data_IF_505514659441
#
_entry.id   IF_505514659441
#
_cell.length_a   1.000
_cell.length_b   1.000
_cell.length_c   1.000
_cell.angle_alpha   90.00
_cell.angle_beta   90.00
_cell.angle_gamma   90.00
#
_symmetry.space_group_name_H-M   'P 1'
#
loop_
_entity.id
_entity.type
_entity.pdbx_description
1 polymer ?
#
# COMPACT_ATOMS: atom_id res chain seq x y z
N UNK A 1 -7.21 11.85 -0.33
CA UNK A 1 -6.19 10.12 -0.51
C UNK A 1 -5.08 10.69 0.56
N UNK A 2 -4.37 9.78 0.79
CA UNK A 2 -3.09 10.52 1.15
C UNK A 2 -2.21 8.69 0.69
N UNK A 3 -1.08 9.21 -0.42
CA UNK A 3 -0.43 8.04 -0.45
C UNK A 3 1.21 8.62 -0.29
N UNK A 4 1.62 7.36 0.31
CA UNK A 4 3.10 7.77 1.05
C UNK A 4 3.84 6.43 0.42
N UNK A 5 5.31 6.18 0.73
CA UNK A 5 6.36 5.61 0.56
C UNK A 5 7.74 6.31 1.61
N UNK A 6 8.33 5.18 1.53
CA UNK A 6 9.61 5.40 2.27
C UNK A 6 10.50 4.64 1.52
N UNK A 7 11.32 5.54 2.00
CA UNK A 7 13.04 4.34 1.33
C UNK A 7 13.68 4.47 3.03
N UNK A 8 14.62 3.05 2.34
CA UNK A 8 15.30 2.56 3.52
C UNK A 8 16.82 2.82 3.53
N UNK A 9 17.43 3.28 4.54
CA UNK A 9 19.46 2.42 4.30
C UNK A 9 19.20 1.15 4.80
N UNK A 10 20.07 0.33 3.70
CA UNK A 10 19.92 -1.10 4.29
C UNK A 10 21.29 -1.69 4.82
N UNK A 11 21.08 -1.18 6.66
CA UNK A 11 21.79 -1.76 7.20
C UNK A 11 22.74 -3.19 7.25
N UNK A 12 23.62 -3.56 7.30
CA UNK A 12 24.05 -5.44 7.18
C UNK A 12 23.94 -5.40 8.53
N UNK A 13 23.73 -6.89 9.35
CA UNK A 13 24.34 -7.42 10.63
C UNK A 13 25.08 -8.14 10.44
N UNK A 14 25.90 -7.88 11.20
CA UNK A 14 27.03 -8.73 11.69
C UNK A 14 27.08 -10.21 12.50
N UNK A 15 25.59 -10.07 12.73
CA UNK A 15 25.43 -11.46 13.44
C UNK A 15 23.69 -12.17 12.87
N UNK A 16 23.84 -13.42 12.63
CA UNK A 16 22.92 -14.03 11.54
C UNK A 16 22.17 -14.87 12.32
N UNK A 17 21.73 -15.33 13.77
CA UNK A 17 20.96 -16.12 14.39
C UNK A 17 20.07 -16.68 14.03
N UNK A 18 19.37 -17.66 13.02
CA UNK A 18 17.99 -18.34 12.92
C UNK A 18 17.72 -18.68 14.20
N UNK A 19 16.57 -18.50 14.97
CA UNK A 19 16.30 -19.26 16.12
C UNK A 19 14.86 -20.62 15.71
N UNK A 20 16.43 -21.71 15.20
CA UNK A 20 15.45 -23.10 14.91
C UNK A 20 14.04 -23.32 15.39
N UNK A 21 13.63 -22.75 16.94
CA UNK A 21 12.71 -23.04 17.26
C UNK A 21 11.28 -22.05 16.98
N UNK A 22 11.50 -20.93 16.47
CA UNK A 22 10.77 -19.61 16.63
C UNK A 22 10.49 -18.75 15.12
N UNK A 23 11.90 -19.35 13.70
CA UNK A 23 11.55 -18.56 13.34
C UNK A 23 13.21 -19.32 12.05
N UNK A 24 12.93 -19.73 10.58
CA UNK A 24 13.98 -20.35 10.09
C UNK A 24 14.02 -19.37 9.17
N UNK A 25 13.63 -18.08 8.95
CA UNK A 25 13.70 -16.48 8.34
C UNK A 25 15.05 -15.92 9.11
N UNK A 26 16.16 -15.86 8.22
CA UNK A 26 17.37 -15.57 8.45
C UNK A 26 17.09 -14.03 8.04
N UNK A 27 17.06 -13.14 9.14
CA UNK A 27 17.12 -11.73 8.81
C UNK A 27 18.97 -11.42 9.15
N UNK A 28 19.10 -10.86 7.67
CA UNK A 28 20.63 -10.24 7.46
C UNK A 28 20.88 -9.15 7.20
N UNK A 29 19.86 -7.96 7.24
CA UNK A 29 19.84 -6.86 6.84
C UNK A 29 18.77 -5.68 7.66
N UNK A 30 19.14 -5.11 8.06
CA UNK A 30 17.98 -4.03 9.26
C UNK A 30 17.86 -2.52 8.34
N UNK A 31 16.21 -2.81 8.29
CA UNK A 31 15.67 -1.46 7.53
C UNK A 31 15.39 -0.15 8.15
N UNK A 32 16.64 0.70 7.92
CA UNK A 32 16.97 2.31 8.69
C UNK A 32 15.91 3.56 7.54
N UNK A 33 14.59 4.18 8.12
CA UNK A 33 14.56 5.04 7.10
C UNK A 33 15.60 5.91 6.76
N UNK A 34 15.46 6.44 5.61
CA UNK A 34 16.30 7.06 4.79
C UNK A 34 15.65 8.59 4.18
N UNK A 35 14.16 8.40 4.14
CA UNK A 35 13.45 9.27 3.83
C UNK A 35 12.33 9.03 3.81
N UNK A 36 10.95 9.48 2.90
CA UNK A 36 10.01 9.53 2.91
C UNK A 36 9.34 10.70 1.82
N UNK A 37 8.62 10.75 1.32
CA UNK A 37 7.48 10.88 0.29
C UNK A 37 6.11 11.01 1.06
N UNK A 38 5.51 11.66 0.42
CA UNK A 38 3.74 11.53 0.59
C UNK A 38 2.79 12.99 -0.54
N UNK A 39 1.91 12.09 -1.03
CA UNK A 39 0.69 13.21 -1.81
C UNK A 39 -0.32 13.40 -0.84
N UNK A 40 -0.51 14.43 -0.85
CA UNK A 40 -2.54 14.59 -0.37
C UNK A 40 -3.09 15.07 -1.45
N UNK A 41 -4.01 13.67 -1.98
CA UNK A 41 -5.13 14.16 -3.22
C UNK A 41 -6.14 14.53 -2.80
N UNK A 42 -7.08 15.93 -3.29
CA UNK A 42 -8.46 15.39 -3.18
C UNK A 42 -9.08 15.31 -4.95
N UNK A 43 -10.03 14.54 -5.32
CA UNK A 43 -10.85 15.02 -6.05
C UNK A 43 -11.08 16.11 -6.79
N UNK A 44 -11.47 16.67 -5.63
CA UNK A 44 -11.60 18.38 -6.18
C UNK A 44 -10.87 19.53 -5.85
N UNK A 45 -9.97 19.74 -7.19
CA UNK A 45 -9.05 20.29 -7.01
C UNK A 45 -9.00 21.98 -6.43
N UNK A 46 -10.30 22.83 -6.42
CA UNK A 46 -11.16 23.59 -5.98
C UNK A 46 -11.13 23.15 -4.47
N UNK A 47 -11.39 22.62 -4.12
CA UNK A 47 -11.47 22.61 -2.24
C UNK A 47 -9.29 22.28 -1.48
N UNK A 48 -8.94 21.41 -2.27
CA UNK A 48 -7.75 21.36 -1.67
C UNK A 48 -6.51 20.96 -2.94
N UNK A 49 -5.95 22.07 -3.22
CA UNK A 49 -4.50 21.65 -4.01
C UNK A 49 -4.02 20.42 -4.03
N UNK A 50 -3.54 19.63 -4.42
CA UNK A 50 -2.41 18.18 -4.30
C UNK A 50 -1.54 19.16 -3.52
N UNK A 51 -1.23 18.37 -2.72
CA UNK A 51 0.08 18.79 -1.88
C UNK A 51 0.82 17.56 -1.60
N UNK A 52 1.58 17.74 -2.55
CA UNK A 52 3.84 16.86 -2.11
C UNK A 52 4.28 17.00 -1.26
N UNK A 53 4.90 16.02 -0.39
CA UNK A 53 5.65 16.47 0.99
C UNK A 53 7.49 15.42 0.84
N UNK A 54 8.33 15.97 0.98
CA UNK A 54 9.19 14.75 0.81
C UNK A 54 10.21 15.29 1.87
N UNK A 55 10.86 14.60 2.42
CA UNK A 55 11.87 14.64 3.40
C UNK A 55 12.98 13.49 3.54
N UNK A 56 14.21 13.85 3.36
CA UNK A 56 15.53 13.06 3.24
C UNK A 56 16.31 13.28 4.31
N UNK A 57 16.54 12.47 5.85
CA UNK A 57 17.32 12.21 6.85
C UNK A 57 18.09 13.40 6.55
N UNK A 58 18.85 14.54 7.29
CA UNK A 58 19.29 15.45 7.50
C UNK A 58 21.32 15.15 8.17
N UNK A 59 20.56 14.21 8.97
CA UNK A 59 21.61 13.51 9.54
C UNK A 59 21.62 11.64 10.05
N UNK A 60 22.37 11.20 10.55
CA UNK A 60 22.22 9.91 10.91
C UNK A 60 21.54 9.64 11.59
N UNK A 61 21.16 10.59 12.54
CA UNK A 61 20.36 10.15 13.79
C UNK A 61 19.18 10.13 13.90
N UNK A 62 18.46 10.86 12.79
CA UNK A 62 16.86 11.30 12.80
C UNK A 62 16.17 10.13 12.66
N UNK A 63 15.08 10.26 13.68
CA UNK A 63 13.74 9.49 13.54
C UNK A 63 13.25 10.10 12.51
N UNK A 64 13.27 9.66 11.00
CA UNK A 64 12.46 9.42 10.10
C UNK A 64 10.93 9.44 10.17
N UNK A 65 11.05 8.10 10.86
CA UNK A 65 9.54 7.80 11.25
C UNK A 65 8.35 8.55 12.26
N UNK A 66 9.51 9.22 13.16
CA UNK A 66 8.66 10.51 13.81
C UNK A 66 8.69 11.68 12.98
N UNK A 67 9.54 11.84 12.05
CA UNK A 67 9.22 13.18 11.30
C UNK A 67 7.99 12.67 10.55
N UNK A 68 7.84 12.10 9.86
CA UNK A 68 6.76 11.65 8.75
C UNK A 68 5.24 11.24 9.69
N UNK A 69 5.64 11.06 10.68
CA UNK A 69 3.88 11.16 11.67
C UNK A 69 4.01 12.94 12.36
N UNK A 70 4.84 13.39 12.56
CA UNK A 70 4.75 14.69 13.13
C UNK A 70 4.26 15.39 11.41
N UNK A 71 5.06 15.89 10.78
CA UNK A 71 4.46 16.18 8.85
C UNK A 71 3.01 15.89 8.75
N UNK A 72 2.25 14.82 8.84
CA UNK A 72 1.94 14.20 8.27
C UNK A 72 0.03 14.37 9.36
N UNK A 73 0.44 14.39 10.31
CA UNK A 73 -0.29 14.57 11.56
C UNK A 73 -0.81 16.57 11.22
N UNK A 74 0.32 17.46 11.51
CA UNK A 74 0.20 18.53 10.44
C UNK A 74 -0.83 19.07 9.68
N UNK A 75 -0.62 18.74 8.43
CA UNK A 75 -1.27 18.33 7.18
C UNK A 75 -2.32 17.91 7.29
N UNK A 76 -2.98 16.80 8.03
CA UNK A 76 -3.69 16.74 8.09
C UNK A 76 -5.14 17.14 8.65
N UNK A 77 -4.39 18.04 10.15
CA UNK A 77 -5.48 19.35 10.70
C UNK A 77 -5.44 20.37 9.65
N UNK A 78 -4.96 20.59 8.56
CA UNK A 78 -5.61 21.44 8.00
C UNK A 78 -6.73 21.09 7.02
N UNK A 79 -6.08 19.52 6.57
CA UNK A 79 -7.72 19.39 5.91
C UNK A 79 -9.19 18.47 6.67
N UNK A 80 -8.73 18.27 7.82
CA UNK A 80 -9.64 18.59 8.26
C UNK A 80 -10.74 19.35 9.06
N UNK A 81 -9.84 20.84 9.34
CA UNK A 81 -10.45 22.03 9.15
C UNK A 81 -11.42 22.22 7.70
N UNK A 82 -10.18 22.40 6.75
CA UNK A 82 -11.13 22.03 5.43
C UNK A 82 -12.39 21.34 5.01
N UNK A 83 -12.42 20.07 5.94
CA UNK A 83 -13.58 18.90 5.53
C UNK A 83 -14.80 19.94 6.17
N UNK A 84 -14.22 20.47 7.81
CA UNK A 84 -15.22 20.88 8.76
C UNK A 84 -16.20 21.99 7.94
N UNK A 85 -15.37 22.15 6.92
CA UNK A 85 -16.34 23.77 6.56
C UNK A 85 -17.76 23.24 5.88
N UNK A 86 -18.72 23.31 6.20
CA UNK A 86 -19.99 22.97 5.37
C UNK A 86 -20.32 23.86 4.55
N UNK A 87 -20.64 23.74 3.72
CA UNK A 87 -20.77 24.13 2.25
C UNK A 87 -22.29 24.02 2.41
N UNK A 88 -22.91 25.31 2.23
CA UNK A 88 -24.42 24.54 1.66
C UNK A 88 -24.80 24.05 0.49
N UNK A 89 -25.28 22.73 0.37
CA UNK A 89 -25.49 22.24 -0.65
C UNK A 89 -26.59 22.92 -1.47
N UNK A 90 -26.14 23.03 -2.69
CA UNK A 90 -27.05 23.69 -3.50
C UNK A 90 -28.03 23.01 -4.28
N UNK A 91 -29.20 22.66 -3.45
CA UNK A 91 -30.25 21.77 -3.78
C UNK A 91 -31.06 22.26 -4.56
N UNK A 92 -31.68 21.34 -5.54
CA UNK A 92 -33.01 22.17 -6.09
C UNK A 92 -34.18 21.81 -5.60
N UNK A 93 -35.24 21.94 -5.28
CA UNK A 93 -36.63 21.79 -4.40
C UNK A 93 -37.04 19.98 -4.46
N UNK A 94 -36.58 19.50 -5.88
CA UNK A 94 -36.76 18.32 -6.15
C UNK A 94 -35.22 17.21 -5.34
N UNK A 95 -34.44 17.88 -5.10
CA UNK A 95 -33.34 17.20 -4.49
C UNK A 95 -33.30 17.08 -3.13
N UNK A 96 -34.17 18.51 -2.90
CA UNK A 96 -34.60 18.50 -1.38
C UNK A 96 -35.52 17.59 -1.02
N UNK A 97 -36.70 17.42 -2.18
CA UNK A 97 -37.24 16.19 -1.30
C UNK A 97 -36.97 15.21 -1.84
N UNK A 98 -36.25 14.63 -1.82
CA UNK A 98 -35.19 13.25 -2.67
C UNK A 98 -34.65 12.98 -1.27
N UNK A 99 -34.07 13.55 -0.56
CA UNK A 99 -33.04 13.60 0.38
C UNK A 99 -33.70 13.70 1.73
N UNK A 100 -34.93 14.45 1.79
CA UNK A 100 -35.87 14.48 3.37
C UNK A 100 -36.82 13.14 3.29
N UNK A 101 -37.09 12.42 1.71
CA UNK A 101 -37.85 11.48 1.77
C UNK A 101 -37.07 9.95 2.09
N UNK A 102 -35.86 10.10 1.39
CA UNK A 102 -34.70 9.33 1.73
C UNK A 102 -34.40 8.51 2.68
N UNK A 103 -34.85 7.42 3.45
CA UNK A 103 -34.48 6.72 4.62
C UNK A 103 -33.55 5.62 4.50
N UNK A 104 -32.74 5.86 3.12
CA UNK A 104 -31.92 4.87 2.34
C UNK A 104 -30.46 5.46 1.58
N UNK A 105 -29.70 4.45 1.80
CA UNK A 105 -28.61 5.61 0.89
C UNK A 105 -28.87 5.87 -0.54
N UNK A 106 -28.26 6.63 -1.31
CA UNK A 106 -28.87 6.47 -2.29
C UNK A 106 -27.70 5.37 -3.61
N UNK A 107 -26.68 5.09 -2.51
CA UNK A 107 -25.67 4.16 -3.23
C UNK A 107 -25.98 2.63 -3.68
N UNK A 108 -26.48 2.13 -2.14
CA UNK A 108 -27.14 1.09 -2.04
C UNK A 108 -28.07 0.58 -1.30
N UNK A 109 -29.13 2.00 -1.27
CA UNK A 109 -30.28 1.72 -1.12
C UNK A 109 -30.75 0.75 0.68
N UNK A 110 -29.53 1.05 1.49
CA UNK A 110 -29.50 0.30 3.09
C UNK A 110 -29.68 1.47 3.96
N UNK A 111 -31.17 1.60 4.57
CA UNK A 111 -31.05 2.24 5.74
C UNK A 111 -30.01 2.79 6.43
N UNK A 112 -29.65 4.06 6.47
CA UNK A 112 -28.94 5.09 7.28
C UNK A 112 -28.96 4.55 8.89
N UNK A 113 -28.06 3.57 9.55
CA UNK A 113 -27.46 3.38 11.02
C UNK A 113 -26.23 4.56 11.07
N UNK A 114 -26.01 4.17 12.46
CA UNK A 114 -25.82 5.64 13.02
C UNK A 114 -24.00 5.70 13.37
N UNK A 115 -23.42 4.88 12.61
CA UNK A 115 -21.83 4.40 12.50
C UNK A 115 -21.46 5.37 11.05
N UNK A 116 -20.66 6.80 11.81
CA UNK A 116 -19.36 7.44 10.94
C UNK A 116 -17.89 6.20 10.93
N UNK A 117 -17.89 6.01 9.76
CA UNK A 117 -16.41 5.42 9.83
C UNK A 117 -14.99 6.64 9.38
N UNK A 118 -14.59 7.02 9.93
CA UNK A 118 -13.16 7.53 8.83
C UNK A 118 -12.27 7.23 9.23
N UNK A 119 -11.67 6.48 8.44
CA UNK A 119 -10.28 5.39 8.10
C UNK A 119 -9.27 5.53 6.87
N UNK A 120 -8.35 4.99 7.24
CA UNK A 120 -6.58 4.84 6.64
C UNK A 120 -6.85 3.44 6.43
N UNK A 121 -6.49 3.85 4.88
CA UNK A 121 -6.36 2.38 3.88
C UNK A 121 -5.38 1.99 3.39
N UNK A 122 -4.79 0.91 3.68
CA UNK A 122 -3.40 0.73 3.26
C UNK A 122 -3.93 0.02 1.48
N UNK A 123 -2.71 0.71 0.49
CA UNK A 123 -3.21 0.67 -0.77
C UNK A 123 -2.27 -0.81 -1.02
N UNK A 124 -1.86 -1.55 -0.39
CA UNK A 124 -1.48 -3.52 -0.61
C UNK A 124 -2.77 -3.88 -0.44
N UNK A 125 -3.93 -3.79 0.12
CA UNK A 125 -5.17 -4.07 0.63
C UNK A 125 -5.81 -4.22 -1.18
N UNK A 126 -5.38 -3.37 -1.58
CA UNK A 126 -6.21 -2.86 -3.26
C UNK A 126 -5.14 -3.91 -4.14
N UNK A 127 -4.14 -3.32 -4.54
CA UNK A 127 -3.24 -3.83 -5.44
C UNK A 127 -2.23 -4.92 -4.82
N UNK A 128 -2.51 -6.09 -5.48
CA UNK A 128 -1.66 -7.20 -5.43
C UNK A 128 -0.65 -7.37 -6.45
N UNK A 129 -0.36 -6.21 -7.09
CA UNK A 129 0.63 -5.89 -8.21
C UNK A 129 1.66 -4.61 -8.11
N UNK A 130 3.00 -5.25 -8.40
CA UNK A 130 4.42 -4.46 -8.33
C UNK A 130 3.70 -2.70 -9.17
N UNK A 131 4.01 -1.59 -8.17
CA UNK A 131 4.36 -0.16 -8.81
C UNK A 131 4.50 -0.45 -10.38
N UNK A 132 5.66 -1.01 -10.85
CA UNK A 132 6.33 -1.15 -12.20
C UNK A 132 4.67 -1.73 -13.46
N UNK A 133 4.62 -2.86 -12.99
CA UNK A 133 3.25 -3.73 -13.55
C UNK A 133 1.90 -2.20 -13.57
N UNK A 134 1.79 -1.76 -12.28
CA UNK A 134 0.34 -0.87 -12.44
C UNK A 134 0.97 0.40 -13.09
N UNK A 135 2.04 0.55 -12.87
CA UNK A 135 2.25 2.56 -13.71
C UNK A 135 2.09 2.15 -15.34
N UNK A 136 2.47 0.35 -15.80
CA UNK A 136 2.52 0.26 -17.19
C UNK A 136 0.98 0.31 -17.80
N UNK A 137 0.27 -0.11 -17.06
CA UNK A 137 -1.26 0.03 -17.23
C UNK A 137 -1.93 1.67 -17.71
N UNK A 138 -1.23 2.70 -17.14
CA UNK A 138 -1.74 3.63 -17.30
C UNK A 138 -1.96 4.58 -18.70
N UNK A 139 -2.25 5.02 -19.10
CA UNK A 139 -2.64 5.80 -20.51
C UNK A 139 -1.54 7.24 -20.84
N UNK A 140 -1.46 7.91 -21.57
CA UNK A 140 -0.83 9.17 -21.51
C UNK A 140 -1.01 10.02 -20.63
N UNK A 141 -2.71 9.99 -20.74
CA UNK A 141 -3.67 11.34 -19.90
C UNK A 141 -3.56 10.80 -18.67
N UNK A 142 -3.23 9.67 -17.87
CA UNK A 142 -3.65 9.29 -16.74
C UNK A 142 -2.41 9.97 -15.51
N UNK A 143 -1.06 10.18 -16.38
CA UNK A 143 0.08 10.61 -15.63
C UNK A 143 0.09 12.36 -15.00
N UNK A 144 -1.40 12.91 -14.73
CA UNK A 144 -1.78 13.94 -14.47
C UNK A 144 -1.20 14.53 -13.42
N UNK A 145 -1.00 13.56 -12.30
CA UNK A 145 -0.11 14.09 -11.24
C UNK A 145 1.35 14.71 -11.06
N UNK A 146 1.86 13.46 -12.26
CA UNK A 146 3.26 13.09 -11.62
C UNK A 146 3.77 14.73 -13.37
N UNK A 147 2.75 15.05 -13.93
CA UNK A 147 2.83 16.11 -15.01
C UNK A 147 2.34 17.23 -14.30
N UNK A 148 1.54 17.51 -13.03
CA UNK A 148 1.42 18.73 -12.65
C UNK A 148 2.52 18.94 -11.49
N UNK A 149 3.25 18.23 -11.07
CA UNK A 149 4.29 18.04 -10.01
C UNK A 149 6.23 18.16 -10.70
N UNK A 150 6.06 17.98 -11.41
CA UNK A 150 7.61 17.54 -12.34
C UNK A 150 7.44 18.21 -13.71
N UNK A 151 7.63 19.84 -13.53
CA UNK A 151 7.19 20.65 -14.32
C UNK A 151 9.30 20.34 -15.11
N UNK A 152 9.21 19.38 -15.62
CA UNK A 152 10.66 19.27 -16.19
C UNK A 152 10.47 19.04 -18.05
N UNK A 153 11.26 19.20 -19.01
CA UNK A 153 11.55 18.68 -20.22
C UNK A 153 12.03 16.62 -19.83
N UNK A 154 12.21 16.48 -19.24
CA UNK A 154 12.70 14.99 -19.23
C UNK A 154 11.59 13.98 -18.71
N UNK A 155 10.39 14.53 -18.18
CA UNK A 155 9.70 13.40 -17.82
C UNK A 155 9.15 12.52 -18.16
N UNK A 156 9.30 12.24 -19.54
CA UNK A 156 8.69 10.55 -20.12
C UNK A 156 9.71 9.90 -19.64
N UNK A 157 10.89 10.53 -19.00
CA UNK A 157 11.52 9.14 -18.07
C UNK A 157 11.35 8.57 -17.07
N UNK A 158 9.98 9.45 -16.51
CA UNK A 158 9.30 8.83 -15.10
C UNK A 158 8.17 8.25 -15.17
N UNK A 159 7.74 8.49 -17.00
CA UNK A 159 6.64 7.41 -16.76
C UNK A 159 6.86 6.03 -16.34
N UNK A 160 7.69 5.67 -15.87
CA UNK A 160 7.95 4.08 -15.33
C UNK A 160 8.44 3.82 -14.72
N UNK A 161 8.54 2.97 -13.41
CA UNK A 161 8.67 2.54 -12.61
C UNK A 161 10.37 3.08 -12.46
N UNK A 162 11.61 3.55 -11.76
CA UNK A 162 12.86 3.97 -11.69
C UNK A 162 13.33 2.54 -11.20
N UNK A 163 15.37 2.58 -11.40
CA UNK A 163 15.63 1.72 -10.79
C UNK A 163 16.36 2.10 -9.18
N UNK A 164 17.00 1.80 -8.41
CA UNK A 164 17.19 1.74 -7.25
C UNK A 164 18.17 0.89 -6.85
N UNK A 165 19.84 1.57 -6.39
CA UNK A 165 20.85 1.20 -5.98
C UNK A 165 20.23 0.18 -4.54
N UNK A 166 19.57 -0.31 -3.87
CA UNK A 166 19.25 -0.81 -2.70
C UNK A 166 20.41 -1.32 -2.06
N UNK A 167 20.92 -2.53 -2.45
CA UNK A 167 22.47 -3.09 -1.58
C UNK A 167 23.37 -1.95 -1.71
N UNK A 168 23.52 -0.60 -2.60
CA UNK A 168 24.79 0.37 -2.25
C UNK A 168 24.36 0.99 -1.01
N UNK A 169 22.60 1.20 -1.00
CA UNK A 169 22.42 2.46 -0.42
C UNK A 169 22.09 1.56 1.19
N UNK A 170 23.48 1.74 2.20
CA UNK A 170 23.51 0.89 3.66
C UNK A 170 23.78 2.19 4.49
N UNK A 171 24.01 3.60 4.28
CA UNK A 171 24.05 4.15 5.87
C UNK A 171 23.75 5.55 5.01
N UNK A 172 23.70 6.40 5.86
CA UNK A 172 23.47 8.63 5.54
C UNK A 172 24.55 8.43 4.50
N UNK A 173 25.80 8.54 4.96
CA UNK A 173 27.37 8.32 4.17
C UNK A 173 26.88 8.21 2.64
N UNK A 174 25.96 7.11 2.31
CA UNK A 174 25.89 7.19 1.09
C UNK A 174 25.33 8.21 -0.03
N UNK A 175 24.01 8.88 0.71
CA UNK A 175 23.54 9.97 0.17
C UNK A 175 24.57 10.65 -0.03
N UNK A 176 25.83 11.18 0.48
CA UNK A 176 26.78 12.21 -0.27
C UNK A 176 27.54 11.99 -1.52
N UNK A 177 27.39 10.58 -2.20
CA UNK A 177 27.82 9.94 -3.13
C UNK A 177 27.67 10.45 -4.62
N UNK A 178 28.90 11.40 -4.75
CA UNK A 178 29.02 12.09 -6.06
C UNK A 178 28.56 11.36 -7.84
N UNK A 179 28.46 10.07 -7.62
CA UNK A 179 28.31 9.81 -8.66
C UNK A 179 27.01 8.56 -8.97
N UNK A 180 26.66 8.13 -9.81
CA UNK A 180 25.62 6.88 -10.16
C UNK A 180 26.38 5.72 -9.24
N UNK A 181 26.20 4.92 -8.37
CA UNK A 181 27.14 3.40 -8.72
C UNK A 181 26.66 2.73 -10.00
N UNK A 182 28.11 1.79 -10.10
CA UNK A 182 28.35 1.03 -10.80
C UNK A 182 27.05 0.00 -11.07
N UNK A 183 27.16 -0.55 -12.38
CA UNK A 183 26.14 -1.49 -12.26
C UNK A 183 26.14 -2.69 -11.52
N UNK A 184 27.11 -3.13 -10.89
CA UNK A 184 27.46 -4.43 -10.20
C UNK A 184 26.77 -3.95 -8.91
N UNK A 185 26.40 -2.60 -8.34
CA UNK A 185 25.84 -2.43 -7.28
C UNK A 185 24.57 -2.33 -7.25
N UNK A 186 24.02 -1.89 -8.30
CA UNK A 186 22.38 -2.31 -8.31
C UNK A 186 22.33 -3.90 -8.38
N UNK A 187 22.99 -4.89 -8.15
CA UNK A 187 22.13 -6.48 -8.11
C UNK A 187 21.69 -6.07 -6.89
N UNK A 188 20.49 -7.21 -6.98
CA UNK A 188 19.17 -7.65 -6.17
C UNK A 188 19.56 -9.13 -5.43
N UNK A 189 19.56 -8.82 -4.15
CA UNK A 189 19.63 -10.18 -2.96
C UNK A 189 18.64 -10.48 -3.26
N UNK A 190 17.37 -9.83 -2.81
CA UNK A 190 15.92 -9.98 -2.62
C UNK A 190 15.64 -11.52 -3.87
N UNK A 191 15.92 -10.84 -4.96
CA UNK A 191 16.03 -11.60 -6.10
C UNK A 191 16.63 -12.55 -7.00
N UNK A 192 17.88 -12.63 -6.35
CA UNK A 192 18.92 -13.23 -6.86
C UNK A 192 19.56 -12.49 -8.18
N UNK A 193 19.34 -11.21 -8.93
CA UNK A 193 19.47 -10.87 -9.77
C UNK A 193 20.20 -9.87 -10.61
N UNK A 194 20.85 -10.07 -11.59
CA UNK A 194 21.10 -8.48 -11.51
C UNK A 194 20.61 -7.45 -12.42
N UNK A 195 20.66 -5.65 -12.65
CA UNK A 195 19.81 -5.23 -13.50
C UNK A 195 20.09 -5.67 -14.76
N UNK A 196 19.53 -5.22 -15.56
CA UNK A 196 19.37 -5.28 -17.24
C UNK A 196 19.95 -4.27 -17.18
N UNK A 197 20.92 -4.24 -18.87
CA UNK A 197 21.43 -3.40 -19.48
C UNK A 197 20.39 -2.26 -19.82
N UNK A 198 19.15 -2.45 -20.18
CA UNK A 198 18.27 -1.38 -20.57
C UNK A 198 17.50 -0.57 -19.19
N UNK A 199 17.86 -0.76 -18.20
CA UNK A 199 17.51 -0.51 -17.18
C UNK A 199 18.58 -0.02 -16.59
N UNK A 200 19.65 -0.44 -16.34
CA UNK A 200 21.02 0.57 -16.13
C UNK A 200 21.54 2.04 -17.25
N UNK A 201 20.70 1.67 -18.52
CA UNK A 201 21.35 2.63 -19.27
C UNK A 201 20.42 4.02 -18.70
N UNK A 202 18.69 3.56 -18.73
CA UNK A 202 17.26 4.45 -17.87
C UNK A 202 18.05 5.21 -16.80
N UNK A 203 18.81 4.61 -16.25
CA UNK A 203 19.12 5.10 -14.93
C UNK A 203 19.99 6.09 -14.88
N UNK A 204 21.38 6.14 -15.80
CA UNK A 204 22.37 6.87 -16.39
C UNK A 204 21.56 7.94 -17.13
N UNK A 205 20.58 7.64 -18.03
CA UNK A 205 19.78 8.84 -18.66
C UNK A 205 19.28 9.59 -17.56
N UNK A 206 18.24 9.20 -16.82
CA UNK A 206 17.79 10.28 -15.34
C UNK A 206 18.54 10.67 -14.34
N UNK A 207 19.53 9.91 -14.20
CA UNK A 207 20.42 10.73 -13.71
C UNK A 207 21.34 12.10 -13.70
N UNK A 208 21.48 11.74 -15.48
CA UNK A 208 22.04 13.50 -16.41
C UNK A 208 21.05 14.04 -16.56
N UNK A 209 19.62 13.39 -17.07
CA UNK A 209 18.85 14.37 -17.80
C UNK A 209 18.39 15.28 -16.31
N UNK A 210 18.05 15.04 -15.55
CA UNK A 210 17.84 15.84 -14.12
C UNK A 210 18.95 16.32 -13.56
N UNK A 211 20.08 16.72 -13.77
CA UNK A 211 21.05 17.03 -13.56
C UNK A 211 21.50 16.57 -11.94
N UNK A 212 21.64 15.33 -11.59
CA UNK A 212 21.89 14.57 -10.16
C UNK A 212 23.09 14.60 -10.13
N UNK A 213 23.75 15.48 -8.80
CA UNK A 213 25.42 15.73 -8.56
C UNK A 213 25.70 14.24 -7.53
N UNK A 214 24.74 14.27 -6.66
CA UNK A 214 24.77 13.24 -5.29
C UNK A 214 23.65 11.97 -5.87
N UNK A 215 23.96 10.92 -4.85
CA UNK A 215 22.99 9.54 -4.62
C UNK A 215 21.49 10.50 -3.91
N UNK A 216 21.78 11.64 -2.94
CA UNK A 216 20.58 11.99 -2.60
C UNK A 216 19.58 12.98 -3.55
N UNK A 217 19.91 13.39 -4.49
CA UNK A 217 19.28 14.40 -5.94
C UNK A 217 18.78 12.90 -6.02
N UNK A 218 19.64 12.01 -6.57
CA UNK A 218 18.78 10.10 -7.02
C UNK A 218 18.03 10.21 -6.44
N UNK A 219 17.90 9.48 -4.89
CA UNK A 219 17.14 9.26 -3.91
C UNK A 219 15.83 9.97 -3.63
N UNK A 220 15.85 11.31 -3.96
CA UNK A 220 14.48 12.62 -3.57
C UNK A 220 13.72 12.47 -5.17
N UNK A 221 14.10 12.10 -6.11
CA UNK A 221 14.23 12.01 -7.31
C UNK A 221 12.84 10.84 -7.26
N UNK A 222 13.89 9.82 -7.08
CA UNK A 222 13.16 7.98 -7.25
C UNK A 222 12.41 8.15 -6.37
N UNK A 223 12.29 8.84 -4.85
CA UNK A 223 10.98 8.52 -4.02
C UNK A 223 9.96 9.06 -4.53
N UNK A 224 9.88 10.58 -4.76
CA UNK A 224 9.05 11.48 -5.24
C UNK A 224 8.55 10.83 -6.51
N UNK A 225 9.37 10.50 -7.49
CA UNK A 225 8.43 9.84 -8.88
C UNK A 225 7.80 8.26 -8.23
N UNK A 226 8.42 7.58 -7.29
CA UNK A 226 7.48 6.16 -6.95
C UNK A 226 5.85 7.08 -6.31
N UNK A 227 6.34 7.96 -5.76
CA UNK A 227 4.33 8.35 -4.98
C UNK A 227 3.66 8.93 -6.06
N UNK A 228 4.53 9.69 -6.80
CA UNK A 228 3.22 10.25 -7.52
C UNK A 228 3.08 9.58 -8.65
N UNK A 229 4.03 8.46 -9.00
CA UNK A 229 3.24 7.20 -10.01
C UNK A 229 2.34 6.60 -9.60
N UNK A 230 1.95 6.13 -8.12
CA UNK A 230 1.27 5.52 -6.95
C UNK A 230 -0.05 6.59 -7.12
N UNK A 231 0.01 7.70 -7.36
CA UNK A 231 -1.22 8.47 -6.90
C UNK A 231 -1.80 8.96 -8.07
N UNK A 232 -0.84 8.56 -9.50
CA UNK A 232 -2.00 8.59 -10.56
C UNK A 232 -2.47 7.20 -11.12
N UNK A 233 -1.62 6.17 -10.46
CA UNK A 233 -2.30 4.21 -10.56
C UNK A 233 -3.64 4.61 -10.13
N UNK A 234 -3.86 5.08 -8.79
CA UNK A 234 -4.72 5.11 -7.51
C UNK A 234 -5.77 6.41 -8.61
N UNK A 235 -5.61 7.40 -8.96
CA UNK A 235 -6.73 8.31 -9.60
C UNK A 235 -7.55 7.45 -10.39
N UNK A 236 -6.44 6.60 -11.25
CA UNK A 236 -7.05 5.58 -12.20
C UNK A 236 -8.34 4.30 -11.80
N UNK A 237 -7.31 4.00 -10.83
CA UNK A 237 -8.34 2.32 -10.51
C UNK A 237 -9.99 3.88 -9.52
N UNK A 238 -9.54 4.49 -8.97
CA UNK A 238 -11.22 5.23 -8.48
C UNK A 238 -11.63 5.43 -9.55
N UNK A 239 -11.35 6.40 -10.79
CA UNK A 239 -12.06 6.71 -12.00
C UNK A 239 -12.90 5.29 -12.48
N UNK A 240 -11.98 3.94 -12.61
CA UNK A 240 -12.75 3.09 -13.24
C UNK A 240 -13.33 2.23 -11.92
N UNK A 241 -13.51 2.46 -11.15
CA UNK A 241 -14.38 1.80 -10.12
C UNK A 241 -15.61 2.48 -10.41
N UNK A 242 -15.73 4.19 -10.15
CA UNK A 242 -16.40 4.86 -10.05
C UNK A 242 -17.30 4.61 -11.36
N UNK A 243 -16.51 4.37 -12.95
CA UNK A 243 -17.07 4.36 -14.05
C UNK A 243 -17.79 3.09 -14.34
N UNK A 244 -17.48 2.18 -13.47
CA UNK A 244 -18.06 0.89 -13.78
C UNK A 244 -18.65 0.03 -12.65
N UNK A 245 -18.85 0.38 -11.47
CA UNK A 245 -19.53 0.08 -10.07
C UNK A 245 -20.27 1.56 -9.91
N UNK A 246 -20.15 2.44 -9.96
CA UNK A 246 -20.75 3.79 -9.66
C UNK A 246 -20.21 3.40 -7.77
N UNK A 247 -18.94 3.24 -7.73
CA UNK A 247 -18.30 3.18 -6.22
C UNK A 247 -16.94 3.66 -6.05
N UNK A 248 -16.75 4.29 -4.72
CA UNK A 248 -15.79 4.81 -4.71
C UNK A 248 -14.75 3.68 -3.84
N UNK A 249 -13.51 3.05 -4.80
CA UNK A 249 -12.42 2.39 -3.73
C UNK A 249 -12.18 2.72 -2.31
N UNK A 250 -11.99 3.94 -1.98
CA UNK A 250 -11.84 4.48 -1.09
C UNK A 250 -12.39 4.43 -0.11
N UNK A 251 -13.47 3.96 0.03
CA UNK A 251 -15.03 3.66 0.71
C UNK A 251 -14.56 2.22 1.38
N UNK A 252 -13.29 1.86 0.59
CA UNK A 252 -13.87 -0.14 1.05
C UNK A 252 -12.66 -0.47 1.92
N UNK A 253 -12.26 -1.09 2.44
CA UNK A 253 -10.69 -1.76 2.82
C UNK A 253 -9.82 -2.59 1.98
N UNK A 254 -10.66 -3.39 1.31
CA UNK A 254 -9.95 -3.90 0.05
C UNK A 254 -10.47 -4.24 -1.22
N UNK A 255 -10.01 -4.73 -2.19
CA UNK A 255 -10.68 -5.01 -3.20
C UNK A 255 -11.46 -6.21 -3.03
N UNK A 256 -11.25 -7.09 -2.47
CA UNK A 256 -12.61 -8.05 -2.17
C UNK A 256 -13.91 -7.42 -1.27
N UNK A 257 -13.65 -6.59 -0.83
CA UNK A 257 -14.68 -6.00 -0.13
C UNK A 257 -15.60 -4.86 -0.98
N UNK A 258 -14.77 -4.44 -1.89
CA UNK A 258 -15.61 -3.69 -3.09
C UNK A 258 -15.79 -4.21 -4.05
N UNK A 259 -15.01 -6.02 -4.44
CA UNK A 259 -15.89 -6.87 -5.47
C UNK A 259 -16.79 -7.16 -4.99
N UNK A 260 -17.47 -7.47 -3.39
CA UNK A 260 -18.60 -7.86 -2.95
C UNK A 260 -19.62 -6.90 -2.80
N UNK A 261 -19.28 -5.58 -2.75
CA UNK A 261 -20.11 -4.41 -2.75
C UNK A 261 -20.48 -4.08 -4.19
N UNK A 262 -19.77 -4.11 -4.97
CA UNK A 262 -20.00 -4.39 -6.16
C UNK A 262 -21.25 -5.20 -7.28
N UNK A 263 -20.72 -6.70 -7.15
CA UNK A 263 -21.36 -7.68 -6.86
C UNK A 263 -22.67 -7.76 -6.22
N UNK A 264 -22.98 -7.14 -5.34
CA UNK A 264 -24.59 -6.90 -4.08
C UNK A 264 -25.23 -5.89 -5.66
N UNK A 265 -24.43 -4.85 -5.73
CA UNK A 265 -24.59 -3.37 -6.11
C UNK A 265 -25.55 -3.89 -7.67
N UNK A 266 -24.83 -4.79 -8.44
CA UNK A 266 -25.06 -4.98 -9.95
C UNK A 266 -26.04 -6.39 -9.63
N UNK A 267 -26.04 -7.31 -9.02
CA UNK A 267 -26.90 -8.14 -8.87
C UNK A 267 -28.56 -7.76 -7.96
N UNK A 268 -28.44 -7.06 -7.45
CA UNK A 268 -29.19 -6.69 -6.46
C UNK A 268 -29.76 -7.40 -5.57
N UNK A 269 -29.21 -8.41 -5.22
CA UNK A 269 -29.52 -9.80 -4.06
C UNK A 269 -29.38 -9.14 -2.78
N UNK A 270 -30.27 -9.50 -2.16
CA UNK A 270 -30.47 -9.39 -0.57
C UNK A 270 -30.07 -11.05 -0.35
N UNK A 271 -28.13 -10.87 0.88
CA UNK A 271 -28.61 -12.41 1.33
C UNK A 271 -28.86 -11.82 2.94
N UNK A 272 -29.78 -13.41 3.18
CA UNK A 272 -30.25 -13.54 4.16
C UNK A 272 -29.02 -14.07 5.40
N UNK A 273 -28.74 -13.87 6.77
CA UNK A 273 -27.68 -13.72 7.54
C UNK A 273 -28.16 -15.77 7.72
N UNK A 274 -27.02 -16.32 7.91
CA UNK A 274 -26.89 -18.06 8.07
C UNK A 274 -27.53 -18.04 9.59
N UNK A 275 -28.62 -18.44 9.57
CA UNK A 275 -29.18 -18.23 11.57
C UNK A 275 -29.21 -19.87 11.88
N UNK A 276 -28.68 -20.93 10.82
CA UNK A 276 -28.72 -22.41 11.52
C UNK A 276 -27.00 -22.67 11.35
N UNK A 277 -26.38 -23.21 12.65
CA UNK A 277 -24.96 -23.58 13.11
C UNK A 277 -25.16 -24.88 11.79
N UNK A 278 -25.85 -25.77 11.50
CA UNK A 278 -25.73 -26.85 10.49
C UNK A 278 -25.91 -26.51 8.62
N UNK A 279 -26.37 -25.27 8.37
CA UNK A 279 -25.87 -24.48 7.35
C UNK A 279 -24.65 -24.13 7.13
N UNK A 280 -24.25 -23.39 8.22
CA UNK A 280 -22.93 -22.83 8.49
C UNK A 280 -22.01 -23.84 8.24
N UNK A 281 -21.86 -25.16 8.64
CA UNK A 281 -21.01 -25.96 8.70
C UNK A 281 -20.97 -27.32 7.75
N UNK A 282 -22.40 -27.29 7.22
CA UNK A 282 -22.72 -27.76 5.50
C UNK A 282 -21.78 -27.08 4.60
N UNK A 283 -21.40 -25.55 4.73
CA UNK A 283 -21.01 -25.24 3.58
C UNK A 283 -19.87 -24.81 3.69
N UNK A 284 -19.38 -24.87 5.36
CA UNK A 284 -17.49 -25.01 5.72
C UNK A 284 -16.97 -26.15 5.22
N UNK A 285 -17.88 -27.38 5.31
CA UNK A 285 -17.28 -28.66 4.77
C UNK A 285 -17.14 -28.63 3.45
N UNK A 286 -18.17 -28.23 2.48
CA UNK A 286 -17.83 -28.16 1.34
C UNK A 286 -17.18 -27.41 0.44
N UNK A 287 -16.41 -26.20 1.31
CA UNK A 287 -15.77 -25.17 0.74
C UNK A 287 -14.38 -26.32 0.56
N UNK A 288 -13.73 -26.42 -0.58
CA UNK A 288 -12.54 -27.13 -1.51
C UNK A 288 -11.72 -26.11 -2.55
N UNK A 289 -10.53 -26.11 -1.91
CA UNK A 289 -9.28 -25.25 -2.65
C UNK A 289 -8.96 -25.97 -3.79
N UNK A 290 -8.48 -24.79 -4.56
CA UNK A 290 -7.40 -25.59 -5.76
C UNK A 290 -6.82 -26.57 -6.12
N UNK A 291 -7.74 -28.12 -7.24
CA UNK A 291 -6.88 -28.85 -7.16
C UNK A 291 -5.30 -28.68 -7.61
N UNK A 292 -4.23 -28.52 -6.83
CA UNK A 292 -3.16 -28.63 -7.46
C UNK A 292 -2.32 -30.59 -7.68
N UNK A 293 -2.37 -30.59 -8.76
CA UNK A 293 -2.08 -31.92 -8.74
C UNK A 293 -0.04 -31.65 -9.70
N UNK A 294 0.77 -32.09 -8.62
CA UNK A 294 2.19 -32.33 -9.25
C UNK A 294 2.30 -33.55 -9.83
N UNK A 295 2.96 -33.75 -11.07
CA UNK A 295 3.57 -34.84 -11.75
C UNK A 295 4.19 -35.17 -11.17
N UNK A 296 5.15 -35.76 -10.32
CA UNK A 296 5.75 -36.42 -10.03
C UNK A 296 6.69 -37.57 -10.91
N UNK A 297 7.85 -37.53 -11.37
CA UNK A 297 8.53 -38.31 -12.07
C UNK A 297 8.79 -39.57 -10.93
N UNK A 298 8.78 -40.66 -11.20
CA UNK A 298 8.36 -41.97 -10.05
C UNK A 298 9.53 -42.21 -9.72
N UNK A 299 10.87 -41.27 -9.82
CA UNK A 299 12.10 -41.98 -9.33
C UNK A 299 12.31 -40.93 -7.90
N UNK A 300 12.63 -41.72 -6.68
CA UNK A 300 13.20 -41.78 -5.54
C UNK A 300 11.61 -40.60 -4.48
N UNK A 301 11.39 -40.97 -3.67
CA UNK A 301 10.86 -40.47 -2.21
C UNK A 301 9.54 -40.88 -2.02
N UNK A 302 9.26 -42.00 -2.14
CA UNK A 302 7.75 -41.95 -1.17
C UNK A 302 7.63 -41.89 0.35
N UNK A 303 8.26 -41.39 1.33
CA UNK A 303 8.62 -40.84 2.54
C UNK A 303 8.72 -39.39 2.74
N UNK A 304 9.28 -38.53 1.62
CA UNK A 304 8.74 -37.52 1.89
C UNK A 304 7.56 -36.67 1.66
N UNK A 305 6.42 -36.96 0.74
CA UNK A 305 5.00 -36.87 0.19
C UNK A 305 3.98 -36.77 1.64
N UNK A 306 3.97 -37.66 2.70
CA UNK A 306 3.78 -37.83 3.52
C UNK A 306 4.33 -36.72 4.77
N UNK A 307 5.37 -36.59 4.99
CA UNK A 307 5.97 -35.31 5.80
C UNK A 307 5.10 -34.14 5.54
N UNK A 308 5.49 -33.91 4.34
CA UNK A 308 5.05 -32.68 3.71
C UNK A 308 3.77 -32.45 3.35
N UNK A 309 2.86 -33.43 3.50
CA UNK A 309 1.12 -33.04 3.57
C UNK A 309 0.99 -32.89 4.61
N UNK A 310 1.48 -33.99 5.91
CA UNK A 310 1.34 -34.12 7.41
C UNK A 310 1.18 -32.19 8.02
N UNK A 311 2.66 -32.57 7.74
CA UNK A 311 3.11 -30.80 8.12
C UNK A 311 2.47 -29.63 7.14
N UNK A 312 1.68 -29.36 6.15
CA UNK A 312 0.77 -28.42 5.73
C UNK A 312 -0.54 -28.51 6.55
N UNK A 313 -1.08 -29.72 6.76
CA UNK A 313 -2.35 -30.03 7.47
C UNK A 313 -1.74 -29.68 9.03
N UNK A 314 -0.34 -29.68 9.29
CA UNK A 314 -0.76 -29.23 10.87
C UNK A 314 -0.88 -27.78 11.16
N UNK A 315 0.25 -27.14 10.18
CA UNK A 315 0.18 -25.41 9.80
C UNK A 315 -1.27 -24.94 9.86
N UNK A 316 -2.02 -25.50 8.82
CA UNK A 316 -3.35 -24.94 8.76
C UNK A 316 -4.20 -25.21 10.00
N UNK A 317 -4.19 -26.50 10.92
CA UNK A 317 -4.68 -26.56 12.32
C UNK A 317 -4.28 -25.67 13.19
N UNK A 318 -3.03 -25.21 13.36
CA UNK A 318 -2.69 -24.20 14.50
C UNK A 318 -3.18 -22.50 14.00
N UNK A 319 -3.27 -21.87 12.90
CA UNK A 319 -3.69 -21.16 12.63
C UNK A 319 -5.40 -21.04 13.35
N UNK A 320 -6.23 -21.68 13.50
CA UNK A 320 -7.33 -22.18 13.24
C UNK A 320 -7.45 -21.79 14.75
N UNK A 321 -6.59 -21.54 15.57
CA UNK A 321 -6.80 -22.09 17.76
C UNK A 321 -6.92 -20.73 18.01
N UNK A 322 -6.44 -19.86 17.09
CA UNK A 322 -5.89 -18.00 18.17
C UNK A 322 -6.53 -17.39 17.79
N UNK A 323 -8.36 -17.06 17.48
CA UNK A 323 -9.18 -16.64 17.28
C UNK A 323 -10.28 -15.94 18.76
N UNK A 324 -10.38 -16.70 19.57
CA UNK A 324 -11.93 -16.38 20.18
C UNK A 324 -10.97 -15.72 21.42
N UNK A 325 -9.86 -15.45 22.00
CA UNK A 325 -9.60 -14.86 23.45
C UNK A 325 -9.22 -13.13 22.94
N UNK A 326 -8.99 -12.75 21.68
CA UNK A 326 -8.73 -11.44 21.39
C UNK A 326 -10.26 -10.29 21.73
N UNK A 327 -11.22 -10.79 21.48
CA UNK A 327 -12.38 -9.92 21.17
C UNK A 327 -12.85 -9.09 22.48
N UNK A 328 -12.46 -9.66 23.75
CA UNK A 328 -12.95 -9.05 25.04
C UNK A 328 -12.44 -7.86 25.31
N UNK A 329 -10.98 -7.70 25.20
CA UNK A 329 -10.02 -6.54 26.00
C UNK A 329 -10.28 -5.09 24.92
N UNK A 330 -10.74 -5.19 24.03
CA UNK A 330 -10.53 -4.23 22.64
C UNK A 330 -11.98 -2.92 23.28
N UNK A 331 -12.66 -2.93 24.39
CA UNK A 331 -13.57 -2.00 24.25
C UNK A 331 -13.26 -0.82 25.19
N UNK A 332 -12.21 -0.85 25.69
CA UNK A 332 -12.24 0.60 26.68
C UNK A 332 -10.86 1.00 26.56
N UNK A 333 -10.57 2.21 25.70
CA UNK A 333 -9.51 3.39 25.83
C UNK A 333 -9.30 4.53 24.84
N UNK A 334 -9.64 5.28 25.46
CA UNK A 334 -9.71 6.88 24.81
C UNK A 334 -8.97 7.47 23.62
N UNK A 335 -9.23 8.48 22.91
CA UNK A 335 -8.28 8.75 21.39
C UNK A 335 -7.67 9.34 21.17
N UNK A 336 -6.71 9.50 22.07
CA UNK A 336 -5.26 10.64 21.60
C UNK A 336 -4.35 9.50 21.11
N UNK A 337 -3.87 8.30 22.10
CA UNK A 337 -2.97 7.45 21.84
C UNK A 337 -3.47 6.57 20.96
N UNK A 338 -4.36 6.24 20.06
CA UNK A 338 -4.88 5.45 19.02
C UNK A 338 -4.73 5.27 17.77
N UNK A 339 -4.35 7.17 17.72
CA UNK A 339 -3.93 7.17 16.41
C UNK A 339 -2.37 7.20 16.28
N UNK A 340 -1.05 7.65 17.23
CA UNK A 340 0.09 7.33 17.39
C UNK A 340 0.47 6.15 17.46
N UNK A 341 -0.38 5.05 18.37
CA UNK A 341 -0.04 3.26 18.32
C UNK A 341 -0.77 2.86 17.57
N UNK A 342 -1.61 3.65 16.56
CA UNK A 342 -1.75 2.60 15.05
C UNK A 342 -1.10 3.40 13.73
N UNK A 343 -0.46 4.29 13.70
CA UNK A 343 0.99 4.58 12.96
C UNK A 343 2.11 3.84 13.63
N UNK A 344 2.65 3.53 14.76
CA UNK A 344 3.19 2.87 14.79
C UNK A 344 3.21 1.41 14.64
N UNK A 345 2.09 0.76 15.07
CA UNK A 345 1.37 -0.91 15.00
C UNK A 345 1.46 -0.82 13.40
N UNK A 346 1.31 0.40 12.45
CA UNK A 346 1.28 0.31 10.84
C UNK A 346 2.58 0.00 10.57
N UNK A 347 3.91 0.49 10.88
CA UNK A 347 4.58 1.11 10.87
C UNK A 347 5.64 -0.48 11.10
N UNK A 348 5.47 -0.69 12.66
CA UNK A 348 6.36 -1.79 13.29
C UNK A 348 6.18 -3.41 12.41
N UNK A 349 5.17 -3.64 12.00
CA UNK A 349 5.36 -5.05 11.11
C UNK A 349 5.71 -4.75 9.22
N UNK A 350 5.57 -3.27 8.89
CA UNK A 350 6.26 -2.69 7.18
C UNK A 350 8.08 -2.71 8.04
N UNK A 351 8.41 -2.76 8.88
CA UNK A 351 9.85 -2.77 9.34
C UNK A 351 10.89 -4.34 9.71
N UNK A 352 9.01 -5.48 9.57
CA UNK A 352 9.58 -6.61 9.56
C UNK A 352 9.36 -7.65 9.10
N UNK A 353 8.47 -7.19 7.92
CA UNK A 353 8.41 -8.14 6.67
C UNK A 353 8.62 -7.48 5.28
N UNK A 354 10.15 -7.38 5.36
CA UNK A 354 10.46 -6.91 4.21
C UNK A 354 12.28 -7.23 4.32
#
# INVERSE_FOLDING_TARGET
MVNADFECFLEPMDHVEGDPKTSFTIQYQKHRPSGFSYTIKCMDENVYKTKFVTYTAQNKDEDIGKVFVDSLEEDLKLVYEILKKVTPISMTEEDEKNYTESNNCYACNIQFGTDRINEWNDLYKFTLASLDSLANTLGEDDFRTLESQMKHSGIELLKRKGVFPYEFMTGYDKLQYDKLPSKKEFYSRLNNTDISNEDYEHAQKVWKTFDCKTMRDYHDLYLKTDVLLLTDVMCRFRKICTENYGLDPLHHYTAPGLAWDAALKITKIELELIHDPNMYLMIEKGIREAVMTSSLNPLENDHVIDDVIIEFRKRNALERRSEPELMTSLINRHLSNRFRKRIKNALEPAFLYY
#
